data_IF_399214362883
#
_entry.id   IF_399214362883
#
_cell.length_a   1.000
_cell.length_b   1.000
_cell.length_c   1.000
_cell.angle_alpha   90.00
_cell.angle_beta   90.00
_cell.angle_gamma   90.00
#
_symmetry.space_group_name_H-M   'P 1'
#
loop_
_entity.id
_entity.type
_entity.pdbx_description
1 polymer ?
#
# COMPACT_ATOMS: atom_id res chain seq x y z
N UNK A 1 -5.14 -62.69 -46.07
CA UNK A 1 -5.01 -62.17 -44.87
C UNK A 1 -3.82 -61.64 -45.03
N UNK A 2 -4.48 -59.92 -45.07
CA UNK A 2 -3.07 -58.88 -44.75
C UNK A 2 -3.71 -57.70 -44.08
N UNK A 3 -3.27 -57.37 -43.22
CA UNK A 3 -3.34 -56.42 -41.89
C UNK A 3 -4.00 -54.69 -41.92
N UNK A 4 -5.02 -54.41 -41.48
CA UNK A 4 -5.06 -53.04 -41.63
C UNK A 4 -4.11 -52.17 -40.74
N UNK A 5 -3.62 -50.71 -41.86
CA UNK A 5 -3.10 -50.00 -40.72
C UNK A 5 -3.77 -48.70 -40.42
N UNK A 6 -3.41 -48.62 -39.25
CA UNK A 6 -3.83 -47.56 -38.10
C UNK A 6 -2.98 -46.11 -38.21
N UNK A 7 -3.65 -45.31 -38.39
CA UNK A 7 -2.71 -44.10 -38.44
C UNK A 7 -3.33 -43.40 -37.18
N UNK A 8 -2.34 -43.04 -36.49
CA UNK A 8 -2.66 -42.71 -35.10
C UNK A 8 -2.53 -40.62 -35.44
N UNK A 9 -3.51 -40.17 -35.27
CA UNK A 9 -3.96 -38.69 -34.91
C UNK A 9 -3.13 -38.41 -33.73
N UNK A 10 -2.07 -37.85 -33.50
CA UNK A 10 -2.04 -36.96 -32.08
C UNK A 10 -2.21 -35.93 -32.12
N UNK A 11 -3.28 -35.65 -31.19
CA UNK A 11 -3.66 -34.25 -30.75
C UNK A 11 -2.53 -33.16 -30.25
N UNK A 12 -2.12 -32.30 -31.27
CA UNK A 12 -0.93 -31.40 -30.77
C UNK A 12 -1.84 -30.52 -29.43
N UNK A 13 -1.41 -30.62 -28.34
CA UNK A 13 -2.39 -30.00 -27.18
C UNK A 13 -1.45 -29.04 -27.19
N UNK A 14 -1.74 -27.81 -27.78
CA UNK A 14 -0.81 -26.84 -27.83
C UNK A 14 -1.14 -26.08 -26.22
N UNK A 15 0.22 -26.22 -25.30
CA UNK A 15 0.56 -25.11 -24.14
C UNK A 15 0.68 -23.98 -24.77
N UNK A 16 -0.67 -23.35 -24.04
CA UNK A 16 -0.52 -22.07 -24.08
C UNK A 16 0.48 -21.77 -22.65
N UNK A 17 1.50 -21.32 -22.76
CA UNK A 17 2.41 -20.85 -21.37
C UNK A 17 1.77 -19.48 -21.13
N UNK A 18 1.78 -19.56 -19.73
CA UNK A 18 1.16 -17.97 -18.95
C UNK A 18 2.13 -16.98 -19.74
N UNK A 19 1.45 -16.21 -20.54
CA UNK A 19 2.73 -14.74 -20.35
C UNK A 19 3.01 -14.15 -19.02
N UNK A 20 4.14 -14.58 -18.68
CA UNK A 20 4.96 -13.52 -17.49
C UNK A 20 4.69 -12.18 -18.07
N UNK A 21 3.75 -11.55 -17.67
CA UNK A 21 3.69 -10.05 -17.64
C UNK A 21 4.49 -9.64 -16.60
N UNK A 22 5.45 -9.04 -17.35
CA UNK A 22 6.91 -8.40 -16.61
C UNK A 22 6.08 -7.26 -15.50
N UNK A 23 6.59 -7.15 -14.43
CA UNK A 23 6.18 -5.94 -13.51
C UNK A 23 7.00 -5.12 -13.99
N UNK A 24 6.06 -3.28 -14.14
CA UNK A 24 6.30 -2.40 -14.33
C UNK A 24 7.30 -1.93 -13.65
N UNK A 25 8.76 -1.48 -14.29
CA UNK A 25 9.29 -1.02 -13.01
C UNK A 25 9.06 0.42 -12.24
N UNK A 26 8.31 1.06 -12.94
CA UNK A 26 7.55 2.18 -12.25
C UNK A 26 6.62 1.87 -11.42
N UNK A 27 6.41 0.77 -10.85
CA UNK A 27 5.20 0.34 -10.02
C UNK A 27 5.80 0.32 -8.64
N UNK A 28 5.98 0.30 -7.55
CA UNK A 28 6.59 -0.04 -6.22
C UNK A 28 6.22 -1.54 -6.24
N UNK A 29 7.11 -2.29 -5.69
CA UNK A 29 7.13 -3.96 -5.54
C UNK A 29 6.23 -3.99 -4.11
N UNK A 30 6.24 -3.44 -3.54
CA UNK A 30 5.57 -3.45 -1.89
C UNK A 30 5.59 -2.15 -1.13
N UNK A 31 4.56 -1.94 0.02
CA UNK A 31 4.89 -1.12 0.69
C UNK A 31 5.10 -1.77 2.12
N UNK A 32 5.52 -0.95 2.92
CA UNK A 32 6.00 -1.28 4.28
C UNK A 32 5.38 -0.41 5.16
N UNK A 33 4.54 -0.82 6.26
CA UNK A 33 4.42 -0.12 7.68
C UNK A 33 4.71 -0.44 8.72
N UNK A 34 5.33 0.10 9.61
CA UNK A 34 5.80 -0.15 10.70
C UNK A 34 5.80 0.86 11.89
N UNK A 35 6.10 0.58 12.99
CA UNK A 35 5.58 1.36 14.09
C UNK A 35 4.10 2.28 14.83
N UNK A 36 3.71 1.29 14.06
CA UNK A 36 2.18 1.49 14.08
C UNK A 36 1.42 1.68 15.91
N UNK A 37 0.79 2.79 15.67
CA UNK A 37 0.60 3.49 17.04
C UNK A 37 -1.06 3.61 17.15
N UNK A 38 -2.25 3.37 17.21
CA UNK A 38 -3.12 4.37 17.43
C UNK A 38 -3.33 4.49 18.70
N UNK A 39 -4.20 5.37 19.38
CA UNK A 39 -4.48 6.03 20.22
C UNK A 39 -5.70 6.27 20.91
N UNK A 40 -6.91 5.17 20.43
CA UNK A 40 -8.23 5.59 20.78
C UNK A 40 -8.42 6.76 22.11
N UNK A 41 -9.34 7.85 21.31
CA UNK A 41 -9.35 8.65 22.12
C UNK A 41 -10.79 8.85 23.29
N UNK A 42 -10.72 9.25 24.03
CA UNK A 42 -11.96 9.67 25.39
C UNK A 42 -11.92 10.98 25.00
N UNK A 43 -12.31 12.17 26.04
CA UNK A 43 -12.31 13.60 25.75
C UNK A 43 -11.05 14.00 25.70
N UNK A 44 -10.00 13.95 26.36
CA UNK A 44 -8.76 14.19 26.14
C UNK A 44 -8.23 14.29 24.66
N UNK A 45 -8.62 13.57 23.62
CA UNK A 45 -8.15 13.37 21.92
C UNK A 45 -7.64 11.85 21.70
N UNK A 46 -7.78 11.81 20.72
CA UNK A 46 -7.32 10.34 19.46
C UNK A 46 -5.92 10.81 19.07
N UNK A 47 -5.16 9.79 18.55
CA UNK A 47 -4.20 9.98 17.37
C UNK A 47 -3.74 8.76 17.03
N UNK A 48 -3.04 9.08 15.66
CA UNK A 48 -2.20 7.56 15.22
C UNK A 48 -0.91 8.09 14.45
N UNK A 49 -0.31 6.89 14.94
CA UNK A 49 1.52 7.33 14.08
C UNK A 49 1.35 5.93 13.53
N UNK A 50 2.37 6.14 12.62
CA UNK A 50 3.10 5.26 11.91
C UNK A 50 4.03 5.55 10.49
N UNK A 51 5.39 4.83 10.29
CA UNK A 51 6.42 4.89 9.63
C UNK A 51 6.06 3.93 8.59
N UNK A 52 5.92 4.51 7.50
CA UNK A 52 5.59 4.18 6.08
C UNK A 52 7.00 4.39 4.73
N UNK A 53 6.87 3.44 4.55
CA UNK A 53 8.10 2.90 3.32
C UNK A 53 7.81 1.97 1.99
N UNK A 54 8.15 2.97 0.67
CA UNK A 54 7.74 2.39 -0.41
C UNK A 54 8.82 1.51 -0.79
N UNK A 55 8.98 0.87 -1.90
CA UNK A 55 9.94 -0.72 -2.26
C UNK A 55 9.36 -0.57 -3.83
N UNK A 56 10.97 -0.14 -4.25
CA UNK A 56 10.75 -0.38 -6.00
C UNK A 56 11.84 -1.46 -5.91
N UNK A 57 11.75 -2.22 -7.23
CA UNK A 57 12.35 -2.91 -8.08
C UNK A 57 13.71 -2.60 -8.57
N UNK A 58 13.90 -0.83 -9.04
CA UNK A 58 14.91 -0.30 -9.57
C UNK A 58 14.89 1.22 -9.14
N UNK A 59 15.06 1.60 -7.96
CA UNK A 59 15.68 2.83 -7.31
C UNK A 59 15.95 3.89 -8.30
N UNK A 60 16.69 3.78 -9.07
CA UNK A 60 17.65 4.77 -10.05
C UNK A 60 16.87 5.52 -10.99
N UNK A 61 15.46 4.72 -10.95
CA UNK A 61 14.37 5.91 -12.38
C UNK A 61 13.53 6.38 -11.33
N UNK A 62 13.39 6.64 -9.86
CA UNK A 62 12.38 6.70 -9.03
C UNK A 62 12.72 7.88 -8.26
N UNK A 63 11.92 9.07 -8.33
CA UNK A 63 11.87 10.30 -7.63
C UNK A 63 11.17 9.87 -6.46
N UNK A 64 11.10 9.47 -5.43
CA UNK A 64 9.97 8.94 -4.23
C UNK A 64 10.67 9.44 -2.79
N UNK A 65 10.14 10.43 -2.43
CA UNK A 65 10.73 10.83 -0.70
C UNK A 65 10.44 9.93 0.15
N UNK A 66 9.15 8.91 0.19
CA UNK A 66 8.59 7.98 0.63
C UNK A 66 9.86 6.54 0.62
N UNK A 67 10.21 6.01 -0.17
CA UNK A 67 11.17 5.46 -0.54
C UNK A 67 12.56 5.59 0.52
N UNK A 68 13.17 6.34 0.90
CA UNK A 68 14.08 6.66 2.52
C UNK A 68 13.14 6.56 3.68
N UNK A 69 11.86 5.81 3.74
CA UNK A 69 11.00 6.08 4.94
C UNK A 69 10.51 7.33 5.02
N UNK A 70 9.22 7.42 5.91
CA UNK A 70 8.86 8.67 6.55
C UNK A 70 7.15 8.26 7.51
N UNK A 71 7.13 9.97 8.38
CA UNK A 71 6.48 9.30 9.52
C UNK A 71 4.82 9.77 8.89
N UNK A 72 4.02 8.90 9.18
CA UNK A 72 2.94 9.36 8.77
C UNK A 72 1.98 9.61 10.16
N UNK A 73 1.32 10.55 10.72
CA UNK A 73 -0.22 10.88 11.92
C UNK A 73 -0.66 11.30 11.69
N UNK A 74 -2.06 11.28 12.56
CA UNK A 74 -3.35 12.37 12.77
C UNK A 74 -3.47 12.27 14.24
N UNK A 75 -3.74 13.98 14.86
CA UNK A 75 -3.72 13.55 15.87
C UNK A 75 -5.12 14.85 16.06
N UNK A 76 -6.10 14.64 17.02
CA UNK A 76 -7.58 15.39 17.46
C UNK A 76 -7.45 15.62 18.80
N UNK A 77 -8.59 16.73 19.31
CA UNK A 77 -8.57 16.89 20.39
C UNK A 77 -9.99 16.17 21.26
N UNK A 78 -10.29 15.31 19.91
CA UNK A 78 -11.57 14.70 19.93
C UNK A 78 -11.90 13.08 19.60
N UNK A 79 -12.70 12.07 19.89
CA UNK A 79 -12.51 10.74 19.99
C UNK A 79 -12.53 10.60 18.53
N UNK A 80 -12.19 11.35 17.81
CA UNK A 80 -12.54 11.21 15.65
C UNK A 80 -11.29 12.09 15.21
N UNK A 81 -10.16 11.05 14.79
CA UNK A 81 -9.02 11.32 13.76
C UNK A 81 -9.96 11.91 12.63
N UNK A 82 -9.29 12.78 11.65
CA UNK A 82 -9.26 14.08 10.33
C UNK A 82 -9.21 12.38 9.50
N UNK A 83 -10.19 12.36 8.55
CA UNK A 83 -10.15 11.90 7.33
C UNK A 83 -8.62 11.48 6.26
N UNK A 84 -8.45 12.69 6.03
CA UNK A 84 -7.42 12.68 5.10
C UNK A 84 -6.60 13.32 5.99
N UNK A 85 -5.11 12.74 5.77
CA UNK A 85 -4.10 12.96 6.78
C UNK A 85 -2.96 12.98 5.70
N UNK A 86 -2.25 14.22 5.32
CA UNK A 86 -0.70 14.33 4.97
C UNK A 86 0.47 13.74 5.76
N UNK A 87 1.56 12.59 5.03
CA UNK A 87 2.87 12.14 5.81
C UNK A 87 3.55 13.17 5.57
N UNK A 88 4.63 12.98 6.28
CA UNK A 88 6.16 14.10 6.51
C UNK A 88 7.14 13.71 5.38
N UNK A 89 6.81 13.34 4.56
CA UNK A 89 7.36 13.43 3.57
C UNK A 89 8.68 14.54 2.83
N UNK A 90 8.31 15.72 3.42
CA UNK A 90 8.60 16.82 3.24
C UNK A 90 7.65 17.28 1.39
N UNK A 91 6.85 16.43 0.87
CA UNK A 91 5.68 16.87 -0.50
C UNK A 91 4.76 16.81 -0.05
N UNK A 92 3.94 17.38 -1.24
CA UNK A 92 2.71 16.87 -0.98
C UNK A 92 2.07 15.40 -1.76
N UNK A 93 2.82 14.42 -1.55
CA UNK A 93 3.30 13.22 -1.98
C UNK A 93 2.58 11.50 -1.32
N UNK A 94 2.15 11.67 -0.59
CA UNK A 94 1.93 10.93 0.15
C UNK A 94 0.74 10.84 1.22
N UNK A 95 -0.50 10.61 1.13
CA UNK A 95 -1.45 10.50 1.74
C UNK A 95 -2.04 9.28 2.61
N UNK A 96 -3.10 9.57 3.67
CA UNK A 96 -3.93 8.59 4.60
C UNK A 96 -5.29 9.05 4.70
N UNK A 97 -5.93 8.51 4.16
CA UNK A 97 -7.28 8.12 4.58
C UNK A 97 -7.69 7.32 5.33
N UNK A 98 -8.22 7.90 6.78
CA UNK A 98 -8.92 7.08 7.63
C UNK A 98 -10.57 6.65 7.27
N UNK A 99 -10.96 5.36 6.78
CA UNK A 99 -11.84 4.70 6.58
C UNK A 99 -13.05 4.44 7.82
N UNK A 100 -12.01 3.70 8.79
CA UNK A 100 -12.71 3.58 9.90
C UNK A 100 -12.07 3.07 11.13
N UNK A 101 -11.74 3.81 12.27
CA UNK A 101 -11.03 4.07 13.45
C UNK A 101 -10.99 2.09 14.06
N UNK A 102 -12.82 1.78 13.87
CA UNK A 102 -12.81 0.60 14.35
C UNK A 102 -11.95 -0.51 14.12
N UNK A 103 -12.29 -0.66 12.77
CA UNK A 103 -11.52 -1.78 11.90
C UNK A 103 -9.93 -1.28 12.14
N UNK A 104 -9.44 -0.02 11.83
CA UNK A 104 -8.29 -0.14 11.71
C UNK A 104 -8.31 0.13 10.38
N UNK A 105 -8.80 0.67 8.95
CA UNK A 105 -9.06 0.28 7.67
C UNK A 105 -8.66 1.78 7.46
N UNK A 106 -7.88 2.29 6.16
CA UNK A 106 -7.46 3.33 5.68
C UNK A 106 -7.29 3.12 4.06
N UNK A 107 -7.00 3.85 3.54
CA UNK A 107 -6.66 4.46 2.16
C UNK A 107 -5.20 5.31 2.00
N UNK A 108 -3.99 4.19 1.34
CA UNK A 108 -3.21 5.30 1.20
C UNK A 108 -2.89 6.04 -0.62
N UNK A 109 -2.80 7.42 -0.29
CA UNK A 109 -2.83 7.63 -1.43
C UNK A 109 -1.46 8.19 -1.96
N UNK A 110 -0.40 7.70 -2.59
CA UNK A 110 1.01 7.67 -2.65
C UNK A 110 1.42 7.90 -4.31
N UNK A 111 1.98 9.03 -4.57
CA UNK A 111 2.37 9.92 -5.57
C UNK A 111 3.92 10.02 -5.78
N UNK A 112 4.18 9.25 -7.03
CA UNK A 112 6.19 9.77 -7.10
C UNK A 112 6.13 9.57 -8.78
N UNK A 113 7.75 9.79 -9.08
CA UNK A 113 7.84 10.14 -10.30
C UNK A 113 9.09 8.91 -10.78
N UNK A 114 8.57 8.75 -12.07
CA UNK A 114 9.35 7.61 -12.34
C UNK A 114 9.64 7.96 -13.83
N UNK A 115 10.74 8.24 -14.46
CA UNK A 115 11.81 8.48 -15.25
C UNK A 115 11.03 9.88 -16.07
N UNK A 116 10.75 10.70 -15.02
CA UNK A 116 10.20 12.34 -15.12
C UNK A 116 8.55 11.66 -15.36
N UNK A 117 7.77 11.21 -15.47
CA UNK A 117 6.21 10.66 -15.59
C UNK A 117 5.88 10.48 -14.22
N UNK A 118 5.07 11.01 -13.98
CA UNK A 118 4.22 11.30 -12.50
C UNK A 118 3.29 10.04 -12.92
N UNK A 119 3.21 9.18 -11.23
CA UNK A 119 2.54 7.86 -11.47
C UNK A 119 1.51 7.88 -10.18
N UNK A 120 0.47 7.30 -9.68
CA UNK A 120 -0.11 7.34 -8.60
C UNK A 120 -0.90 5.76 -8.02
N UNK A 121 -0.69 5.49 -7.10
CA UNK A 121 -1.57 4.72 -6.44
C UNK A 121 -2.87 4.50 -5.44
N UNK A 122 -3.52 4.04 -5.39
CA UNK A 122 -5.13 3.95 -4.42
C UNK A 122 -4.87 2.55 -3.67
N UNK A 123 -4.54 2.44 -2.58
CA UNK A 123 -4.34 1.18 -1.67
C UNK A 123 -4.96 1.29 -1.01
N UNK A 124 -6.07 0.16 -0.31
CA UNK A 124 -6.90 0.15 0.48
C UNK A 124 -5.90 -1.44 1.51
N UNK A 125 -5.74 -0.94 2.64
CA UNK A 125 -5.28 -1.70 3.22
C UNK A 125 -5.88 -1.68 4.86
N UNK A 126 -5.93 -2.43 5.56
CA UNK A 126 -6.37 -3.07 6.89
C UNK A 126 -5.79 -3.96 8.01
N UNK A 127 -5.05 -2.64 8.93
CA UNK A 127 -4.10 -3.39 9.67
C UNK A 127 -4.42 -4.76 10.56
N UNK A 128 -3.29 -5.62 10.56
CA UNK A 128 -3.87 -6.78 11.08
C UNK A 128 -2.88 -6.27 12.51
N UNK A 129 -3.69 -7.83 13.05
CA UNK A 129 -3.03 -7.98 14.33
C UNK A 129 -2.48 -6.92 15.50
N UNK A 130 -3.67 -5.71 15.49
CA UNK A 130 -3.32 -4.87 16.62
C UNK A 130 -3.77 -5.17 17.56
N UNK A 131 -3.16 -5.11 18.79
CA UNK A 131 -3.45 -5.55 19.84
C UNK A 131 -3.08 -3.75 21.11
N UNK A 132 -3.89 -4.05 21.70
CA UNK A 132 -4.36 -3.02 22.54
C UNK A 132 -4.32 -2.94 24.44
N UNK A 133 -3.48 -2.17 25.11
CA UNK A 133 -2.99 -2.16 25.72
C UNK A 133 -3.56 -1.22 26.88
N UNK A 134 -3.68 -1.08 27.79
CA UNK A 134 -3.85 0.18 29.09
C UNK A 134 -3.16 0.20 29.61
N UNK A 135 -2.35 1.49 29.84
CA UNK A 135 -1.07 2.42 30.77
C UNK A 135 -2.18 2.30 31.90
N UNK A 136 -2.07 1.36 33.24
CA UNK A 136 -2.53 1.63 34.39
C UNK A 136 -2.11 2.90 35.08
N UNK A 137 -0.92 3.62 34.57
CA UNK A 137 -0.59 5.32 35.48
C UNK A 137 -1.59 5.96 35.04
N UNK A 138 -1.44 6.01 33.33
CA UNK A 138 -2.14 7.06 32.49
C UNK A 138 -3.30 7.03 32.30
N UNK A 139 -4.13 5.64 32.28
CA UNK A 139 -5.04 5.38 31.95
C UNK A 139 -5.50 5.48 30.63
N UNK A 140 -4.50 5.66 29.57
CA UNK A 140 -4.65 5.90 28.16
C UNK A 140 -4.43 4.38 27.55
N UNK A 141 -5.46 4.04 26.95
CA UNK A 141 -5.29 2.50 25.86
C UNK A 141 -4.63 3.31 24.60
N UNK A 142 -3.31 2.49 24.48
CA UNK A 142 -2.86 2.67 23.23
C UNK A 142 -2.55 1.00 22.43
N UNK A 143 -2.97 0.98 20.98
CA UNK A 143 -2.84 -0.07 19.98
C UNK A 143 -1.78 -0.15 19.11
N UNK A 144 -1.02 -1.18 18.93
CA UNK A 144 -0.13 -1.28 18.31
C UNK A 144 -0.29 -2.66 17.02
N UNK A 145 0.68 -2.29 15.89
CA UNK A 145 0.81 -3.52 15.14
C UNK A 145 1.79 -3.99 14.80
N UNK A 146 2.08 -5.32 14.59
CA UNK A 146 3.71 -5.22 13.84
C UNK A 146 3.82 -4.77 12.81
N UNK A 147 5.18 -5.28 12.31
CA UNK A 147 5.62 -4.36 10.63
C UNK A 147 4.57 -5.18 9.65
N UNK A 148 4.33 -4.35 8.78
CA UNK A 148 3.04 -5.14 7.70
C UNK A 148 3.72 -4.71 6.21
N UNK A 149 4.00 -5.69 5.82
CA UNK A 149 4.21 -5.63 4.15
C UNK A 149 3.07 -5.97 3.37
N UNK A 150 2.70 -5.51 2.22
CA UNK A 150 1.60 -5.13 1.50
C UNK A 150 1.88 -4.84 -0.19
N UNK A 151 0.99 -5.11 -1.35
CA UNK A 151 1.21 -5.05 -2.44
C UNK A 151 0.24 -3.41 -2.98
N UNK A 152 1.30 -2.45 -3.12
CA UNK A 152 0.27 -1.36 -4.16
C UNK A 152 -0.99 -1.77 -4.77
N UNK A 153 -1.98 -1.30 -4.36
CA UNK A 153 -3.28 -1.44 -5.45
C UNK A 153 -3.17 -0.27 -6.56
N UNK A 154 -3.99 0.07 -7.78
CA UNK A 154 -4.01 0.65 -8.46
C UNK A 154 -3.32 1.75 -9.17
N UNK A 155 -2.27 1.03 -9.15
CA UNK A 155 -1.03 1.88 -9.28
C UNK A 155 -1.12 2.39 -10.68
N UNK A 156 -0.87 3.45 -11.31
CA UNK A 156 -0.94 3.88 -13.15
C UNK A 156 -0.36 5.02 -12.99
N UNK A 157 0.22 5.47 -13.93
CA UNK A 157 0.66 6.84 -14.84
C UNK A 157 -0.13 8.04 -14.06
N UNK A 158 -0.08 8.85 -14.01
CA UNK A 158 -0.84 10.05 -14.11
C UNK A 158 -0.71 11.02 -15.41
N UNK A 159 -1.26 10.89 -16.33
CA UNK A 159 -1.45 11.74 -17.79
C UNK A 159 -2.11 12.65 -17.61
N UNK A 160 -1.35 13.73 -18.28
CA UNK A 160 -2.49 15.03 -18.41
C UNK A 160 -4.17 15.16 -18.99
N UNK A 161 -3.98 14.17 -19.77
CA UNK A 161 -4.72 14.02 -20.89
C UNK A 161 -5.74 12.66 -20.38
N UNK A 162 -7.03 12.51 -20.50
CA UNK A 162 -7.95 11.10 -20.31
C UNK A 162 -7.05 9.80 -20.72
N UNK A 163 -6.24 9.59 -21.35
CA UNK A 163 -5.26 8.18 -22.20
C UNK A 163 -3.99 8.87 -22.04
N UNK A 164 -3.44 7.81 -21.75
CA UNK A 164 -1.90 7.67 -21.74
C UNK A 164 -1.20 6.94 -22.97
N UNK A 165 -0.26 7.06 -23.66
CA UNK A 165 0.10 6.58 -25.06
C UNK A 165 0.67 5.42 -24.26
#
# INVERSE_FOLDING_TARGET
MHFFAVASLLPALALAAPVVRQADPCVPTSYTISNYVYTPGSSSGSGLDFHFQSHFSNSSIIEDPASAGTDCGASSSTATLPGENECKTGRNNLYFDIRSQQTYDYELIHTWKCNGKTWMSTTHHVVSSVTCSMDDESGTTACAAPTQDFAPENAREICSTPTCP
#
